data_IF_910674604029
#
_entry.id   IF_910674604029
#
_cell.length_a   1.000
_cell.length_b   1.000
_cell.length_c   1.000
_cell.angle_alpha   90.00
_cell.angle_beta   90.00
_cell.angle_gamma   90.00
#
_symmetry.space_group_name_H-M   'P 1'
#
loop_
_entity.id
_entity.type
_entity.pdbx_description
1 polymer ?
#
# COMPACT_ATOMS: atom_id res chain seq x y z
N UNK A 1 23.60 -15.09 -16.53
CA UNK A 1 22.31 -15.41 -16.31
C UNK A 1 21.11 -15.09 -17.02
N UNK A 2 20.35 -16.30 -17.92
CA UNK A 2 19.27 -15.47 -18.88
C UNK A 2 18.17 -15.03 -18.19
N UNK A 3 18.26 -13.50 -18.33
CA UNK A 3 16.60 -12.77 -17.87
C UNK A 3 15.51 -13.58 -18.10
N UNK A 4 15.13 -14.20 -16.69
CA UNK A 4 13.73 -15.32 -16.79
C UNK A 4 12.93 -13.88 -17.27
N UNK A 5 11.54 -13.95 -18.36
CA UNK A 5 10.75 -12.83 -18.65
C UNK A 5 9.52 -14.14 -18.41
N UNK A 6 8.56 -13.44 -17.73
CA UNK A 6 7.28 -13.90 -17.20
C UNK A 6 6.56 -13.17 -18.24
N UNK A 7 5.35 -13.53 -18.98
CA UNK A 7 4.17 -12.79 -18.99
C UNK A 7 3.12 -12.57 -18.69
N UNK A 8 3.05 -11.66 -18.06
CA UNK A 8 1.98 -10.79 -17.21
C UNK A 8 0.34 -10.43 -18.14
N UNK A 9 -0.71 -11.01 -18.51
CA UNK A 9 -1.67 -10.90 -18.67
C UNK A 9 -2.84 -10.22 -17.65
N UNK A 10 -3.24 -8.35 -17.50
CA UNK A 10 -4.18 -8.31 -16.97
C UNK A 10 -4.91 -7.42 -17.92
N UNK A 11 -6.27 -7.10 -16.89
CA UNK A 11 -7.47 -6.24 -17.75
C UNK A 11 -7.12 -4.87 -17.51
N UNK A 12 -7.19 -4.09 -17.79
CA UNK A 12 -6.64 -2.60 -17.78
C UNK A 12 -7.73 -1.73 -18.28
N UNK A 13 -8.29 -0.38 -17.42
CA UNK A 13 -9.08 0.19 -18.56
C UNK A 13 -8.56 1.17 -19.47
N UNK A 14 -8.90 1.50 -20.55
CA UNK A 14 -8.33 1.93 -22.02
C UNK A 14 -8.40 3.10 -21.95
N UNK A 15 -8.52 3.88 -21.00
CA UNK A 15 -8.15 5.43 -20.74
C UNK A 15 -6.49 5.59 -19.74
N UNK A 16 -6.27 4.00 -19.38
CA UNK A 16 -4.94 4.44 -18.59
C UNK A 16 -4.01 3.55 -19.79
N UNK A 17 -4.31 2.84 -20.53
CA UNK A 17 -2.97 2.26 -22.00
C UNK A 17 -3.92 3.81 -23.00
N UNK A 18 -4.43 4.27 -23.01
CA UNK A 18 -4.03 5.55 -24.06
C UNK A 18 -2.92 6.76 -23.03
N UNK A 19 -3.21 6.76 -21.96
CA UNK A 19 -1.97 7.36 -21.19
C UNK A 19 -0.93 7.03 -21.33
N UNK A 20 -0.89 5.64 -21.29
CA UNK A 20 0.63 4.51 -20.68
C UNK A 20 1.29 4.65 -22.35
N UNK A 21 0.51 4.78 -23.49
CA UNK A 21 0.83 5.22 -24.72
C UNK A 21 1.55 6.60 -25.88
N UNK A 22 0.85 7.42 -24.65
CA UNK A 22 1.48 9.26 -25.19
C UNK A 22 2.57 8.64 -23.89
N UNK A 23 3.09 8.20 -23.24
CA UNK A 23 4.18 8.39 -22.59
C UNK A 23 5.45 7.44 -23.91
N UNK A 24 5.09 6.39 -24.30
CA UNK A 24 6.24 5.64 -25.08
C UNK A 24 6.08 6.94 -26.27
N UNK A 25 4.95 7.32 -27.30
CA UNK A 25 5.06 8.48 -28.01
C UNK A 25 6.32 9.45 -27.72
N UNK A 26 5.67 10.16 -25.92
CA UNK A 26 6.61 10.64 -26.08
C UNK A 26 9.01 10.41 -25.72
N UNK A 27 8.83 9.51 -25.82
CA UNK A 27 10.06 8.58 -25.71
C UNK A 27 10.35 8.42 -24.73
N UNK A 28 9.73 8.24 -23.54
CA UNK A 28 9.69 8.31 -22.30
C UNK A 28 10.23 6.81 -21.80
N UNK A 29 9.15 6.14 -22.16
CA UNK A 29 9.72 4.33 -22.23
C UNK A 29 9.95 4.29 -24.11
N UNK A 30 10.13 2.57 -24.12
CA UNK A 30 10.25 2.07 -25.36
C UNK A 30 9.38 1.09 -25.50
N UNK A 31 8.68 0.56 -24.57
CA UNK A 31 7.48 -0.21 -24.89
C UNK A 31 6.79 -0.47 -23.45
N UNK A 32 5.51 -0.38 -23.75
CA UNK A 32 4.34 -0.75 -22.27
C UNK A 32 4.92 -1.87 -21.42
N UNK A 33 5.78 -2.87 -21.93
CA UNK A 33 6.45 -4.01 -21.23
C UNK A 33 6.94 -3.38 -20.11
N UNK A 34 8.37 -2.62 -20.63
CA UNK A 34 9.32 -1.46 -20.16
C UNK A 34 9.01 -0.39 -19.17
N UNK A 35 7.52 0.38 -19.44
CA UNK A 35 6.75 1.16 -18.83
C UNK A 35 6.08 0.07 -17.32
N UNK A 36 5.58 -0.94 -17.62
CA UNK A 36 4.73 -1.50 -16.47
C UNK A 36 5.54 -2.38 -15.51
N UNK A 37 7.02 -3.12 -15.93
CA UNK A 37 8.13 -3.17 -15.10
C UNK A 37 8.27 -2.32 -14.31
N UNK A 38 8.79 -1.15 -14.59
CA UNK A 38 9.49 0.43 -13.83
C UNK A 38 8.37 0.81 -13.04
N UNK A 39 7.04 0.79 -13.52
CA UNK A 39 5.74 0.66 -12.51
C UNK A 39 6.19 -0.15 -11.53
N UNK A 40 5.87 -1.29 -11.51
CA UNK A 40 5.72 -2.47 -10.46
C UNK A 40 7.25 -2.21 -9.70
N UNK A 41 8.43 -1.92 -10.54
CA UNK A 41 10.05 -1.90 -9.29
C UNK A 41 9.22 -0.66 -8.75
N UNK A 42 8.60 0.50 -8.52
CA UNK A 42 8.85 1.83 -8.25
C UNK A 42 7.72 1.53 -7.20
N UNK A 43 6.66 0.74 -7.48
CA UNK A 43 5.57 0.09 -6.37
C UNK A 43 6.42 -0.76 -5.44
N UNK A 44 7.10 -1.63 -5.98
CA UNK A 44 8.00 -2.66 -4.67
C UNK A 44 8.83 -1.58 -4.17
N UNK A 45 9.38 -0.98 -4.23
CA UNK A 45 10.46 -0.10 -3.77
C UNK A 45 9.88 0.87 -2.56
N UNK A 46 8.49 1.40 -2.94
CA UNK A 46 7.75 2.48 -2.18
C UNK A 46 7.40 1.26 -1.08
N UNK A 47 6.89 0.01 -1.89
CA UNK A 47 6.24 -0.64 -0.32
C UNK A 47 7.63 -1.37 0.20
N UNK A 48 8.83 -1.68 -0.08
CA UNK A 48 9.93 -1.94 0.98
C UNK A 48 10.22 -1.69 1.89
N UNK A 49 10.36 0.06 1.69
CA UNK A 49 10.18 0.52 3.22
C UNK A 49 9.31 0.43 4.32
N UNK A 50 8.09 -0.39 4.35
CA UNK A 50 7.20 -1.08 5.45
C UNK A 50 7.59 -2.35 5.80
N UNK A 51 8.40 -2.22 6.27
CA UNK A 51 9.69 -2.83 6.95
C UNK A 51 8.88 -4.15 8.23
N UNK A 52 7.64 -3.76 8.29
CA UNK A 52 7.06 -4.25 9.67
C UNK A 52 5.55 -4.46 9.01
N UNK A 53 4.66 -5.62 8.99
CA UNK A 53 3.20 -5.87 9.40
C UNK A 53 2.15 -5.21 9.28
N UNK A 54 2.67 -4.20 10.30
CA UNK A 54 2.13 -2.91 10.91
C UNK A 54 2.13 -1.47 10.03
N UNK A 55 2.95 -1.66 9.12
CA UNK A 55 3.28 -0.50 8.07
C UNK A 55 2.42 -0.44 6.71
N UNK A 56 2.34 -1.98 6.39
CA UNK A 56 1.12 -2.60 5.35
C UNK A 56 0.01 -2.73 5.58
N UNK A 57 -0.61 -3.29 6.86
CA UNK A 57 -1.86 -2.83 7.88
C UNK A 57 -2.17 -1.15 7.04
N UNK A 58 -1.21 -0.50 8.05
CA UNK A 58 -1.29 1.41 7.79
C UNK A 58 -1.87 1.60 6.55
N UNK A 59 -0.68 1.31 5.41
CA UNK A 59 -0.72 1.30 4.17
C UNK A 59 -1.78 0.95 3.50
N UNK A 60 -2.39 -0.11 3.87
CA UNK A 60 -4.15 -0.39 3.56
C UNK A 60 -5.08 0.30 3.86
N UNK A 61 -4.69 0.88 5.13
CA UNK A 61 -6.05 1.55 5.84
C UNK A 61 -5.81 2.98 5.04
N UNK A 62 -4.98 3.53 4.54
CA UNK A 62 -4.84 4.60 3.82
C UNK A 62 -4.86 4.81 2.79
N UNK A 63 -4.97 3.92 1.43
CA UNK A 63 -5.08 3.69 0.27
C UNK A 63 -7.08 3.08 0.19
N UNK A 64 -7.70 2.90 1.13
CA UNK A 64 -9.02 2.42 1.74
C UNK A 64 -9.08 0.88 1.04
N UNK A 65 -7.91 0.47 0.74
CA UNK A 65 -7.90 -1.05 0.73
C UNK A 65 -8.44 -2.05 1.83
N UNK A 66 -8.88 -1.26 3.42
CA UNK A 66 -8.76 -2.17 4.21
C UNK A 66 -10.39 -2.65 3.86
N UNK A 67 -11.05 -3.61 4.11
CA UNK A 67 -12.61 -3.51 4.62
C UNK A 67 -12.88 -3.07 5.70
N UNK A 68 -13.61 -2.11 5.70
CA UNK A 68 -14.21 -1.61 6.38
C UNK A 68 -15.71 -2.27 7.18
N UNK A 69 -15.58 -3.81 7.93
CA UNK A 69 -16.50 -4.25 8.74
C UNK A 69 -17.39 -3.58 9.59
N UNK A 70 -16.70 -2.06 9.45
CA UNK A 70 -17.67 -1.44 10.46
C UNK A 70 -18.35 -0.09 10.04
N UNK A 71 -19.20 0.30 9.94
CA UNK A 71 -19.84 1.97 9.38
C UNK A 71 -19.72 2.97 11.26
N UNK A 72 -19.95 4.15 10.78
CA UNK A 72 -19.95 4.92 11.70
C UNK A 72 -21.00 5.27 12.81
N UNK A 73 -21.94 4.01 12.76
CA UNK A 73 -23.06 3.81 13.94
C UNK A 73 -23.26 2.61 14.45
N UNK A 74 -21.88 1.74 13.91
CA UNK A 74 -21.50 0.52 14.89
C UNK A 74 -20.78 0.59 15.89
N UNK A 75 -21.91 -0.21 16.91
CA UNK A 75 -20.94 0.25 18.43
C UNK A 75 -20.35 -1.58 18.58
N UNK A 76 -19.02 -0.85 19.10
CA UNK A 76 -17.66 -2.32 19.20
C UNK A 76 -17.61 -2.45 20.64
N UNK A 77 -18.04 -3.40 21.48
CA UNK A 77 -17.85 -3.84 22.87
C UNK A 77 -16.21 -4.17 23.00
N UNK A 78 -15.48 -3.26 23.46
CA UNK A 78 -13.86 -3.04 23.43
C UNK A 78 -13.28 -3.70 25.02
N UNK A 79 -12.79 -5.01 25.16
CA UNK A 79 -12.37 -5.01 25.92
C UNK A 79 -10.91 -4.58 26.30
N UNK A 80 -10.72 -3.71 27.18
CA UNK A 80 -9.94 -2.86 27.45
C UNK A 80 -8.65 -2.86 27.60
N UNK A 81 -8.47 -3.99 28.21
CA UNK A 81 -6.98 -4.70 28.60
C UNK A 81 -6.27 -5.62 27.54
N UNK A 82 -7.46 -6.54 26.75
CA UNK A 82 -7.17 -7.22 25.49
C UNK A 82 -6.66 -6.15 24.25
N UNK A 83 -7.19 -4.70 24.15
CA UNK A 83 -7.01 -3.74 23.53
C UNK A 83 -5.77 -3.27 23.63
N UNK A 84 -5.54 -2.76 24.81
CA UNK A 84 -4.11 -2.67 25.14
C UNK A 84 -3.10 -3.62 24.75
N UNK A 85 -3.23 -4.58 25.25
CA UNK A 85 -2.61 -6.04 24.68
C UNK A 85 -2.16 -5.81 23.59
N UNK A 86 -3.05 -5.60 22.21
CA UNK A 86 -3.10 -5.90 20.91
C UNK A 86 -2.02 -4.64 20.60
N UNK A 87 -2.31 -3.50 20.65
CA UNK A 87 -1.63 -2.27 20.81
C UNK A 87 -0.19 -2.15 21.10
N UNK A 88 -0.23 -2.48 22.49
CA UNK A 88 1.46 -2.66 22.45
C UNK A 88 2.25 -3.83 21.54
N UNK A 89 1.66 -5.08 21.60
CA UNK A 89 2.14 -6.06 20.46
C UNK A 89 2.39 -5.45 19.11
N UNK A 90 1.30 -4.47 18.45
CA UNK A 90 1.40 -4.37 17.05
C UNK A 90 2.13 -2.73 17.10
N UNK A 91 1.87 -1.63 17.79
CA UNK A 91 2.96 -0.43 17.95
C UNK A 91 3.86 -0.64 18.31
N UNK A 92 4.12 -1.01 19.20
CA UNK A 92 5.36 -1.30 20.50
C UNK A 92 5.49 -0.13 21.63
N UNK A 93 4.23 0.48 21.29
CA UNK A 93 3.16 1.51 22.44
C UNK A 93 1.74 1.60 22.81
N UNK A 94 1.36 1.90 23.70
CA UNK A 94 0.23 2.47 24.28
C UNK A 94 0.21 3.74 23.92
N UNK A 95 0.74 4.69 24.31
CA UNK A 95 1.11 6.37 24.03
C UNK A 95 -0.29 6.56 22.56
N UNK A 96 -1.59 6.96 22.93
CA UNK A 96 -2.38 7.33 21.64
C UNK A 96 -1.52 8.44 20.59
N UNK A 97 -0.82 9.55 21.28
CA UNK A 97 -0.73 10.08 20.19
C UNK A 97 0.57 9.66 19.38
N UNK A 98 1.33 8.93 19.65
CA UNK A 98 2.95 8.15 18.90
C UNK A 98 2.23 7.14 17.95
N UNK A 99 0.94 6.28 18.68
CA UNK A 99 0.25 5.61 17.33
C UNK A 99 -0.49 6.15 16.21
N UNK A 100 -1.26 7.60 16.74
CA UNK A 100 -1.97 8.12 15.83
C UNK A 100 -0.77 9.26 14.85
N UNK A 101 0.28 9.38 15.36
CA UNK A 101 1.18 10.08 14.34
C UNK A 101 1.77 9.08 13.49
N UNK A 102 1.81 7.58 14.09
CA UNK A 102 2.25 6.47 13.11
C UNK A 102 1.37 6.18 11.43
N UNK A 103 0.10 6.32 12.59
CA UNK A 103 -1.40 6.26 11.43
C UNK A 103 -0.85 6.87 10.52
N UNK A 104 -0.83 8.44 10.76
CA UNK A 104 -1.36 9.49 10.11
C UNK A 104 -0.06 9.99 9.02
N UNK A 105 1.41 8.98 9.23
CA UNK A 105 2.42 9.09 8.28
C UNK A 105 3.30 10.01 8.81
N UNK A 106 3.08 10.77 10.22
CA UNK A 106 3.95 11.87 10.50
C UNK A 106 5.35 11.06 10.79
N UNK A 107 6.51 11.54 10.37
CA UNK A 107 7.75 11.37 10.48
C UNK A 107 8.33 11.65 11.72
N UNK A 108 8.42 10.65 13.03
CA UNK A 108 9.33 11.24 14.18
C UNK A 108 10.91 11.04 13.84
#
# INVERSE_FOLDING_TARGET
MKKKNVLLQVRVSENIIEELDKLIELGIFRSRSEAVAESLRRLLLDYSLLLSREDLVIAAYRSGKLNRDLGPSDTIEIDIEKAKENLRKFFNTIELDEIIGRIRGRKL
#
